data_IF_776083420535
#
_entry.id   IF_776083420535
#
_cell.length_a   1.000
_cell.length_b   1.000
_cell.length_c   1.000
_cell.angle_alpha   90.00
_cell.angle_beta   90.00
_cell.angle_gamma   90.00
#
_symmetry.space_group_name_H-M   'P 1'
#
loop_
_entity.id
_entity.type
_entity.pdbx_description
1 polymer ?
#
# COMPACT_ATOMS: atom_id res chain seq x y z
N UNK A 1 41.88 20.62 -10.72
CA UNK A 1 40.81 20.70 -9.38
C UNK A 1 40.06 19.21 -9.11
N UNK A 2 40.59 18.65 -8.11
CA UNK A 2 40.12 17.15 -7.56
C UNK A 2 39.13 17.37 -6.68
N UNK A 3 37.75 17.06 -7.53
CA UNK A 3 36.63 17.17 -7.25
C UNK A 3 35.96 15.98 -6.28
N UNK A 4 36.25 16.06 -4.72
CA UNK A 4 36.10 15.26 -4.15
C UNK A 4 34.41 14.64 -4.79
N UNK A 5 34.08 12.63 -4.85
CA UNK A 5 33.16 12.63 -4.89
C UNK A 5 32.19 12.55 -3.98
N UNK A 6 30.97 13.55 -4.28
CA UNK A 6 30.06 13.53 -3.40
C UNK A 6 29.50 12.19 -2.41
N UNK A 7 28.80 12.54 -0.95
CA UNK A 7 28.51 11.61 -0.51
C UNK A 7 27.37 10.94 -1.07
N UNK A 8 26.36 11.28 -2.32
CA UNK A 8 25.58 10.47 -2.49
C UNK A 8 26.11 9.65 -3.97
N UNK A 9 27.35 9.83 -4.46
CA UNK A 9 28.03 9.08 -5.40
C UNK A 9 28.55 7.87 -5.03
N UNK A 10 29.50 8.18 -3.50
CA UNK A 10 29.84 6.98 -2.59
C UNK A 10 28.90 6.43 -2.09
N UNK A 11 28.08 6.50 -2.06
CA UNK A 11 26.33 5.86 -1.76
C UNK A 11 25.58 4.94 -2.95
N UNK A 12 25.82 5.63 -3.83
CA UNK A 12 24.99 5.36 -5.03
C UNK A 12 25.23 3.54 -5.74
N UNK A 13 24.36 2.75 -5.64
CA UNK A 13 24.57 1.27 -6.00
C UNK A 13 24.88 0.43 -4.46
N UNK A 14 25.24 1.31 -3.26
CA UNK A 14 24.79 0.16 -2.17
C UNK A 14 23.81 0.54 -0.88
N UNK A 15 23.89 -1.03 -0.70
CA UNK A 15 23.11 -0.99 0.74
C UNK A 15 23.54 -0.54 2.01
N UNK A 16 22.49 0.36 2.39
CA UNK A 16 22.76 1.40 3.48
C UNK A 16 21.37 0.59 4.40
N UNK A 17 22.27 0.30 5.94
CA UNK A 17 21.21 0.38 6.67
C UNK A 17 21.11 1.32 7.15
N UNK A 18 19.48 1.84 7.20
CA UNK A 18 19.17 2.92 8.08
C UNK A 18 18.74 2.56 9.16
N UNK A 19 18.80 3.07 10.04
CA UNK A 19 18.19 3.25 11.69
C UNK A 19 16.65 3.10 11.88
N UNK A 20 15.70 2.31 12.66
CA UNK A 20 14.92 2.35 12.63
C UNK A 20 14.06 3.37 12.44
N UNK A 21 14.78 4.65 13.69
CA UNK A 21 14.10 5.60 14.02
C UNK A 21 14.16 6.87 12.78
N UNK A 22 15.50 6.60 11.64
CA UNK A 22 15.29 7.06 10.48
C UNK A 22 14.87 6.31 8.86
N UNK A 23 14.29 5.22 9.23
CA UNK A 23 13.43 4.68 7.86
C UNK A 23 12.10 4.97 8.03
N UNK A 24 11.96 6.82 7.89
CA UNK A 24 10.30 7.08 8.12
C UNK A 24 10.35 6.48 6.31
N UNK A 25 9.02 6.22 6.35
CA UNK A 25 8.28 6.42 4.97
C UNK A 25 7.64 4.66 4.30
N UNK A 26 9.29 4.13 4.28
CA UNK A 26 9.28 2.60 3.78
C UNK A 26 8.40 1.77 4.39
N UNK A 27 8.91 1.66 6.05
CA UNK A 27 8.49 0.84 6.95
C UNK A 27 6.49 1.33 6.87
N UNK A 28 6.55 2.85 7.44
CA UNK A 28 5.11 2.90 7.40
C UNK A 28 3.71 2.73 6.90
N UNK A 29 4.60 2.62 5.23
CA UNK A 29 3.50 2.40 4.04
C UNK A 29 3.64 0.87 4.23
N UNK A 30 4.45 0.22 4.87
CA UNK A 30 3.93 -1.12 4.75
C UNK A 30 2.87 -1.66 6.30
N UNK A 31 3.07 -0.96 7.30
CA UNK A 31 2.29 -1.19 8.56
C UNK A 31 0.54 -0.70 7.83
N UNK A 32 0.56 0.34 7.27
CA UNK A 32 -0.70 0.81 6.77
C UNK A 32 -1.75 -0.25 5.51
N UNK A 33 -0.70 -1.63 4.77
CA UNK A 33 -1.30 -2.23 4.30
C UNK A 33 -1.41 -3.77 4.83
N UNK A 34 -1.14 -4.03 5.86
CA UNK A 34 -1.59 -5.24 6.95
C UNK A 34 -2.86 -5.85 6.69
N UNK A 35 -2.45 -7.22 7.00
CA UNK A 35 -4.11 -7.36 6.70
C UNK A 35 -5.16 -7.22 7.53
N UNK A 36 -4.80 -7.35 9.07
CA UNK A 36 -5.27 -6.93 10.00
C UNK A 36 -5.92 -5.26 9.69
N UNK A 37 -5.53 -4.36 9.05
CA UNK A 37 -5.70 -3.16 9.14
C UNK A 37 -6.58 -3.21 8.13
N UNK A 38 -6.52 -3.67 6.86
CA UNK A 38 -7.33 -3.93 5.45
C UNK A 38 -8.75 -4.60 6.19
N UNK A 39 -8.79 -5.39 6.67
CA UNK A 39 -10.10 -6.58 7.23
C UNK A 39 -10.82 -5.24 8.21
N UNK A 40 -10.05 -4.90 8.95
CA UNK A 40 -10.66 -3.83 10.32
C UNK A 40 -11.33 -2.89 9.85
N UNK A 41 -10.80 -2.21 8.22
CA UNK A 41 -11.17 -1.23 7.63
C UNK A 41 -12.83 -1.31 6.59
N UNK A 42 -12.42 -2.42 6.17
CA UNK A 42 -13.73 -3.55 5.59
C UNK A 42 -14.47 -3.09 5.64
N UNK A 43 -14.42 -3.99 7.44
CA UNK A 43 -15.84 -4.01 8.23
C UNK A 43 -16.45 -2.80 8.66
N UNK A 44 -15.87 -1.67 8.18
CA UNK A 44 -16.54 -0.28 9.12
C UNK A 44 -17.16 0.51 7.06
N UNK A 45 -17.23 -0.38 6.05
CA UNK A 45 -16.96 -0.06 4.94
C UNK A 45 -19.05 0.42 5.18
N UNK A 46 -19.36 1.30 5.13
CA UNK A 46 -20.72 1.91 4.87
C UNK A 46 -21.90 1.62 4.11
N UNK A 47 -20.92 1.53 2.82
CA UNK A 47 -21.81 1.25 1.64
C UNK A 47 -20.93 0.68 0.70
N UNK A 48 -21.75 -0.24 0.01
CA UNK A 48 -21.16 -1.03 -0.84
C UNK A 48 -22.00 -1.41 -2.10
N UNK A 49 -20.81 -1.10 -3.30
CA UNK A 49 -22.00 -1.02 -4.75
C UNK A 49 -21.25 -1.97 -5.34
N UNK A 50 -22.14 -3.21 -6.20
CA UNK A 50 -21.13 -3.77 -7.25
C UNK A 50 -21.03 -2.61 -8.50
N UNK A 51 -19.84 -2.94 -9.04
CA UNK A 51 -18.90 -1.92 -10.01
C UNK A 51 -18.51 -2.62 -10.91
N UNK A 52 -19.33 -3.66 -11.07
CA UNK A 52 -19.17 -4.49 -12.61
C UNK A 52 -18.35 -5.62 -11.93
N UNK A 53 -17.49 -6.62 -13.44
CA UNK A 53 -16.54 -7.51 -13.50
C UNK A 53 -15.63 -6.82 -14.34
N UNK A 54 -14.43 -7.46 -14.31
CA UNK A 54 -13.35 -7.32 -14.86
C UNK A 54 -12.26 -8.84 -14.83
N UNK A 55 -11.61 -8.25 -15.45
CA UNK A 55 -9.79 -9.11 -15.15
C UNK A 55 -9.05 -8.49 -14.13
N UNK A 56 -8.16 -8.76 -13.92
CA UNK A 56 -7.08 -8.49 -13.27
C UNK A 56 -6.29 -9.65 -12.83
N UNK A 57 -4.79 -9.54 -13.38
CA UNK A 57 -4.04 -10.66 -14.01
C UNK A 57 -4.30 -11.87 -14.01
N UNK A 58 -5.25 -12.09 -15.20
CA UNK A 58 -5.44 -13.38 -15.77
C UNK A 58 -6.91 -14.02 -15.19
N UNK A 59 -7.62 -13.00 -13.85
CA UNK A 59 -8.68 -14.29 -13.11
C UNK A 59 -9.89 -12.81 -13.08
N UNK A 60 -10.77 -13.49 -13.22
CA UNK A 60 -12.24 -12.95 -13.66
C UNK A 60 -12.24 -12.58 -11.88
N UNK A 61 -12.57 -11.00 -11.81
CA UNK A 61 -12.99 -9.88 -10.78
C UNK A 61 -14.29 -9.69 -10.72
N UNK A 62 -14.93 -9.64 -9.57
CA UNK A 62 -16.16 -8.38 -9.42
C UNK A 62 -15.15 -7.21 -8.57
N UNK A 63 -15.74 -6.15 -9.11
CA UNK A 63 -15.69 -4.95 -8.57
C UNK A 63 -16.45 -4.55 -7.85
N UNK A 64 -16.05 -3.84 -6.04
CA UNK A 64 -16.84 -3.20 -5.26
C UNK A 64 -16.13 -2.01 -4.84
N UNK A 65 -17.63 -1.62 -4.91
CA UNK A 65 -17.04 0.16 -4.72
C UNK A 65 -17.99 0.46 -3.67
N UNK A 66 -16.63 1.17 -2.39
CA UNK A 66 -17.21 1.95 -0.91
C UNK A 66 -17.36 3.18 -1.04
N UNK A 67 -18.44 3.73 -0.78
CA UNK A 67 -18.66 5.11 -1.12
C UNK A 67 -19.31 5.44 0.63
N UNK A 68 -18.74 6.69 1.21
CA UNK A 68 -18.30 6.68 2.64
C UNK A 68 -19.61 7.84 2.75
N UNK A 69 -20.15 8.85 1.80
CA UNK A 69 -20.98 9.95 1.51
C UNK A 69 -20.58 10.63 0.88
N UNK A 70 -21.60 11.49 0.25
CA UNK A 70 -21.76 12.89 -0.68
C UNK A 70 -20.61 13.60 -0.93
N UNK A 71 -19.47 13.35 -2.18
CA UNK A 71 -18.70 14.29 -2.00
C UNK A 71 -17.19 13.31 -1.81
N UNK A 72 -17.55 12.22 -1.40
CA UNK A 72 -16.54 10.89 -1.21
C UNK A 72 -15.97 10.33 -2.11
N UNK A 73 -14.68 10.58 -2.48
CA UNK A 73 -14.01 9.56 -3.17
C UNK A 73 -13.90 7.99 -3.57
N UNK A 74 -14.34 7.22 -4.47
CA UNK A 74 -14.61 5.70 -4.31
C UNK A 74 -13.42 5.25 -4.09
N UNK A 75 -13.76 4.03 -3.14
CA UNK A 75 -12.82 3.24 -2.78
C UNK A 75 -13.21 1.84 -3.85
N UNK A 76 -12.47 0.72 -4.99
CA UNK A 76 -12.51 0.10 -5.59
C UNK A 76 -11.75 -1.05 -4.90
N UNK A 77 -12.22 -2.13 -4.86
CA UNK A 77 -11.74 -3.12 -4.39
C UNK A 77 -12.22 -4.43 -5.33
N UNK A 78 -10.97 -5.16 -6.11
CA UNK A 78 -10.97 -6.10 -7.05
C UNK A 78 -11.08 -7.30 -6.52
N UNK A 79 -12.27 -8.48 -6.65
CA UNK A 79 -12.25 -9.68 -5.76
C UNK A 79 -12.35 -10.55 -6.70
N UNK A 80 -11.51 -11.58 -6.38
CA UNK A 80 -11.95 -12.90 -7.67
C UNK A 80 -13.25 -13.46 -7.63
N UNK A 81 -14.05 -13.73 -8.77
CA UNK A 81 -15.24 -14.47 -8.39
C UNK A 81 -14.99 -15.86 -8.05
N UNK A 82 -13.93 -16.33 -8.42
CA UNK A 82 -13.56 -17.88 -8.14
C UNK A 82 -12.57 -17.98 -6.95
N UNK A 83 -12.46 -19.29 -6.13
CA UNK A 83 -11.72 -19.36 -5.45
C UNK A 83 -11.84 -18.85 -4.27
N UNK A 84 -10.27 -18.39 -3.52
CA UNK A 84 -10.25 -17.39 -2.10
C UNK A 84 -10.49 -16.46 -2.22
N UNK A 85 -11.52 -15.39 -1.60
CA UNK A 85 -11.78 -14.29 -2.32
C UNK A 85 -11.02 -12.83 -1.44
N UNK A 86 -9.49 -13.38 -2.05
CA UNK A 86 -8.94 -12.22 -1.53
C UNK A 86 -8.52 -11.04 -2.89
N UNK A 87 -8.37 -9.84 -2.05
CA UNK A 87 -8.44 -8.36 -3.17
C UNK A 87 -7.00 -8.76 -3.80
N UNK A 88 -7.19 -8.70 -4.93
CA UNK A 88 -6.07 -8.36 -6.28
C UNK A 88 -5.83 -6.90 -6.69
N UNK A 89 -6.96 -6.00 -6.01
CA UNK A 89 -6.30 -4.72 -6.66
C UNK A 89 -7.20 -3.92 -5.94
N UNK A 90 -6.54 -2.87 -5.39
CA UNK A 90 -7.57 -1.66 -4.56
C UNK A 90 -6.98 -0.64 -5.11
N UNK A 91 -8.17 0.48 -5.34
CA UNK A 91 -7.98 1.88 -6.12
C UNK A 91 -8.79 2.32 -5.13
N UNK A 92 -8.28 3.63 -4.85
CA UNK A 92 -8.16 5.20 -4.11
C UNK A 92 -8.46 6.27 -5.20
N UNK A 93 -9.67 7.00 -5.21
CA UNK A 93 -9.11 7.97 -5.80
C UNK A 93 -9.24 9.24 -4.30
N UNK A 94 -8.70 10.42 -4.70
CA UNK A 94 -8.73 11.48 -3.39
C UNK A 94 -8.46 11.27 -2.12
N UNK A 95 -8.26 12.17 -1.38
CA UNK A 95 -7.66 12.46 -0.11
C UNK A 95 -8.67 12.10 0.79
N UNK A 96 -8.95 11.87 2.09
CA UNK A 96 -9.55 11.07 3.20
C UNK A 96 -10.77 12.47 3.09
N UNK A 97 -12.23 11.71 3.62
CA UNK A 97 -12.89 12.51 3.77
C UNK A 97 -12.72 14.05 4.56
N UNK A 98 -13.55 14.88 4.76
CA UNK A 98 -12.72 15.73 6.05
C UNK A 98 -13.56 15.51 7.62
N UNK A 99 -12.96 15.09 8.24
CA UNK A 99 -13.49 14.65 9.69
C UNK A 99 -12.10 13.53 10.37
N UNK A 100 -12.87 13.62 11.53
CA UNK A 100 -11.08 12.25 12.69
C UNK A 100 -11.89 11.01 12.01
N UNK A 101 -10.68 10.65 10.91
CA UNK A 101 -10.67 9.07 10.86
C UNK A 101 -10.70 8.13 11.56
N UNK A 102 -10.90 6.85 11.82
CA UNK A 102 -10.82 6.14 12.74
C UNK A 102 -8.95 5.75 12.92
N UNK A 103 -8.35 6.13 13.93
CA UNK A 103 -7.23 5.65 14.44
C UNK A 103 -6.33 4.56 13.40
N UNK A 104 -7.10 3.80 13.22
CA UNK A 104 -6.60 2.75 12.91
C UNK A 104 -7.26 2.32 10.89
N UNK A 105 -7.79 3.60 10.48
CA UNK A 105 -8.37 3.44 8.89
C UNK A 105 -7.81 4.85 8.57
N UNK A 106 -7.01 5.89 9.13
CA UNK A 106 -6.54 7.18 8.75
C UNK A 106 -5.22 6.66 8.19
N UNK A 107 -4.86 7.28 6.68
CA UNK A 107 -3.57 7.21 5.89
C UNK A 107 -2.60 7.89 7.35
N UNK A 108 -1.96 7.79 7.43
CA UNK A 108 -0.28 8.46 8.18
C UNK A 108 0.18 9.63 7.24
N UNK A 109 0.30 9.81 5.69
CA UNK A 109 0.14 10.74 4.54
C UNK A 109 -1.06 11.24 4.52
N UNK A 110 -1.27 13.11 4.04
CA UNK A 110 -2.16 13.61 3.67
C UNK A 110 -1.50 14.09 2.46
N UNK A 111 -2.62 14.05 0.94
CA UNK A 111 -2.29 14.43 0.00
C UNK A 111 -1.91 13.31 -1.46
N UNK A 112 -2.42 12.33 -1.31
CA UNK A 112 -2.81 11.34 -2.51
C UNK A 112 -3.79 12.18 -3.37
N UNK A 113 -3.28 11.90 -4.63
CA UNK A 113 -4.78 11.83 -5.39
C UNK A 113 -5.46 10.73 -6.03
N UNK A 114 -4.44 9.83 -6.06
CA UNK A 114 -4.91 8.58 -6.35
C UNK A 114 -4.04 7.33 -5.31
N UNK A 115 -4.72 6.04 -4.98
CA UNK A 115 -3.57 4.89 -5.03
C UNK A 115 -3.92 3.78 -5.79
N UNK A 116 -3.08 3.63 -6.22
CA UNK A 116 -3.82 1.90 -7.09
C UNK A 116 -2.54 0.66 -6.86
N UNK A 117 -3.29 -0.07 -5.90
CA UNK A 117 -2.20 -1.39 -4.81
C UNK A 117 -2.96 -2.18 -5.42
N UNK A 118 -2.07 -3.22 -5.98
CA UNK A 118 -1.86 -4.60 -6.88
C UNK A 118 -1.62 -5.74 -5.63
N UNK A 119 -2.24 -6.76 -5.44
CA UNK A 119 -1.95 -7.65 -4.17
C UNK A 119 -2.02 -9.12 -5.07
N UNK A 120 -0.49 -9.74 -4.60
CA UNK A 120 0.05 -11.24 -5.75
C UNK A 120 0.35 -12.08 -3.96
N UNK A 121 0.63 -13.36 -4.82
CA UNK A 121 1.23 -14.36 -4.07
C UNK A 121 1.09 -14.26 -2.14
N UNK A 122 -0.38 -14.54 -2.15
CA UNK A 122 -1.14 -14.44 -0.65
C UNK A 122 -0.81 -15.94 -0.01
N UNK A 123 0.20 -15.37 1.63
CA UNK A 123 0.72 -16.67 1.83
C UNK A 123 2.46 -17.49 1.31
N UNK A 124 2.81 -16.16 0.56
CA UNK A 124 4.22 -16.89 -0.05
C UNK A 124 4.82 -16.89 0.70
N UNK A 125 5.79 -17.96 1.28
CA UNK A 125 6.91 -17.72 2.16
C UNK A 125 7.98 -16.55 2.10
N UNK A 126 8.34 -15.46 1.66
CA UNK A 126 9.26 -14.36 1.53
C UNK A 126 10.60 -14.73 2.02
N UNK A 127 11.66 -14.80 1.41
CA UNK A 127 13.02 -15.64 2.14
C UNK A 127 13.53 -13.61 1.98
N UNK A 128 13.87 -12.85 2.97
CA UNK A 128 14.47 -11.39 3.10
C UNK A 128 15.93 -11.59 3.71
N UNK A 129 16.81 -11.49 2.48
CA UNK A 129 18.31 -11.95 2.91
C UNK A 129 18.74 -10.28 2.76
N UNK A 130 19.85 -10.04 3.93
CA UNK A 130 20.95 -8.85 3.50
C UNK A 130 21.27 -8.82 2.24
N UNK A 131 21.38 -7.91 1.50
CA UNK A 131 21.94 -7.51 0.05
C UNK A 131 23.22 -7.89 0.41
N UNK A 132 23.82 -8.28 -0.88
CA UNK A 132 25.51 -8.46 -0.96
C UNK A 132 26.20 -7.07 -1.15
N UNK A 133 26.97 -6.57 0.16
CA UNK A 133 27.80 -5.57 0.45
C UNK A 133 26.93 -4.31 0.93
N UNK A 134 25.82 -5.28 2.05
CA UNK A 134 25.40 -4.08 2.98
C UNK A 134 26.34 -3.83 4.05
N UNK A 135 26.60 -1.97 3.97
CA UNK A 135 27.30 -1.43 5.15
C UNK A 135 26.66 -0.87 6.13
N UNK A 136 27.23 -1.49 7.51
CA UNK A 136 26.75 -1.36 8.44
C UNK A 136 27.62 0.13 9.14
N UNK A 137 26.72 1.11 8.85
CA UNK A 137 27.54 2.30 9.47
C UNK A 137 27.18 2.53 11.11
N UNK A 138 28.11 1.94 11.72
CA UNK A 138 28.14 1.95 13.36
C UNK A 138 28.23 3.87 13.88
#
# INVERSE_FOLDING_TARGET
MNGYPSIADRLGDRWVKTPRETAGGAIHAIEEVTPHRLATCARRARRLEFGGTTTVAGKAVMIIIERRGPGDAPTAVYVPLRGRPLPLRMVTSHPPPAGRPHPACSPIEQGFTKQDITFSRFNENIKVEPPNGAIVTG
#
